data_IF_639350036133
#
_entry.id   IF_639350036133
#
_cell.length_a   1.000
_cell.length_b   1.000
_cell.length_c   1.000
_cell.angle_alpha   90.00
_cell.angle_beta   90.00
_cell.angle_gamma   90.00
#
_symmetry.space_group_name_H-M   'P 1'
#
loop_
_entity.id
_entity.type
_entity.pdbx_description
1 polymer ?
#
# COMPACT_ATOMS: atom_id res chain seq x y z
N UNK A 1 -5.43 13.17 25.71
CA UNK A 1 -4.81 11.33 26.58
C UNK A 1 -3.89 10.76 25.47
N UNK A 2 -2.75 10.27 26.56
CA UNK A 2 -1.75 9.91 25.43
C UNK A 2 -2.14 8.47 25.27
N UNK A 3 -2.13 8.16 23.98
CA UNK A 3 -2.04 6.85 23.54
C UNK A 3 -0.99 5.62 24.33
N UNK A 4 -2.27 4.58 24.81
CA UNK A 4 -1.57 3.44 25.64
C UNK A 4 -0.34 3.12 24.52
N UNK A 5 0.36 2.83 24.78
CA UNK A 5 1.78 2.31 24.31
C UNK A 5 1.79 0.82 23.37
N UNK A 6 1.44 1.67 21.94
CA UNK A 6 1.29 0.56 21.00
C UNK A 6 2.41 -0.31 20.87
N UNK A 7 1.92 -1.74 20.68
CA UNK A 7 2.85 -2.85 20.53
C UNK A 7 3.67 -2.51 18.96
N UNK A 8 4.76 -2.74 18.80
CA UNK A 8 5.80 -1.96 18.08
C UNK A 8 5.72 -3.07 16.67
N UNK A 9 6.59 -2.45 15.75
CA UNK A 9 6.22 -3.38 14.56
C UNK A 9 6.62 -4.48 15.03
N UNK A 10 8.15 -4.87 15.33
CA UNK A 10 8.16 -5.97 15.67
C UNK A 10 8.04 -6.98 16.49
N UNK A 11 6.86 -6.60 17.45
CA UNK A 11 5.83 -7.39 17.94
C UNK A 11 5.12 -7.31 17.49
N UNK A 12 4.57 -6.63 16.52
CA UNK A 12 3.25 -7.20 15.60
C UNK A 12 3.93 -8.19 14.71
N UNK A 13 5.06 -7.85 14.04
CA UNK A 13 5.27 -9.26 12.74
C UNK A 13 5.51 -10.59 13.83
N UNK A 14 6.43 -10.85 14.83
CA UNK A 14 6.33 -11.51 15.42
C UNK A 14 4.79 -12.56 16.01
N UNK A 15 3.73 -11.60 16.22
CA UNK A 15 2.53 -12.31 16.05
C UNK A 15 1.92 -13.07 15.02
N UNK A 16 2.47 -12.30 13.92
CA UNK A 16 1.79 -13.27 12.27
C UNK A 16 2.03 -11.81 11.26
N UNK A 17 0.89 -12.45 10.37
CA UNK A 17 0.93 -10.82 9.18
C UNK A 17 0.54 -9.60 9.65
N UNK A 18 0.91 -8.82 9.18
CA UNK A 18 0.74 -7.33 9.46
C UNK A 18 0.06 -7.19 8.45
N UNK A 19 -1.19 -6.52 8.13
CA UNK A 19 -1.96 -6.03 7.23
C UNK A 19 -1.59 -4.50 7.14
N UNK A 20 -1.31 -3.80 5.89
CA UNK A 20 -0.88 -2.77 5.73
C UNK A 20 -2.24 -2.12 5.01
N UNK A 21 -2.73 -0.39 5.21
CA UNK A 21 -3.36 -0.03 4.75
C UNK A 21 -2.74 1.55 4.11
N UNK A 22 -2.59 1.16 2.13
CA UNK A 22 -1.89 1.96 1.57
C UNK A 22 -2.99 2.73 0.24
N UNK A 23 -2.40 2.76 -0.75
CA UNK A 23 -3.38 3.14 -1.96
C UNK A 23 -4.86 4.50 -2.23
N UNK A 24 -4.15 5.30 -1.10
CA UNK A 24 -4.85 6.55 -0.76
C UNK A 24 -5.16 7.83 -1.76
N UNK A 25 -3.77 7.75 -2.77
CA UNK A 25 -3.97 8.17 -3.48
C UNK A 25 -5.02 8.65 -4.68
N UNK A 26 -5.20 7.13 -5.04
CA UNK A 26 -6.07 6.84 -6.14
C UNK A 26 -7.19 6.48 -5.35
N UNK A 27 -7.64 6.22 -4.38
CA UNK A 27 -8.39 6.26 -3.97
C UNK A 27 -9.35 7.52 -3.81
N UNK A 28 -8.68 8.49 -3.10
CA UNK A 28 -9.02 9.82 -3.23
C UNK A 28 -9.08 10.63 -4.62
N UNK A 29 -8.63 10.03 -5.38
CA UNK A 29 -8.50 11.06 -6.81
C UNK A 29 -9.71 10.25 -7.50
N UNK A 30 -10.01 9.58 -7.40
CA UNK A 30 -11.65 8.59 -7.67
C UNK A 30 -12.85 9.24 -6.95
N UNK A 31 -12.76 9.58 -5.82
CA UNK A 31 -13.15 10.63 -5.42
C UNK A 31 -13.19 11.79 -5.53
N UNK A 32 -12.38 12.51 -6.61
CA UNK A 32 -12.24 14.06 -6.95
C UNK A 32 -11.46 14.81 -5.93
N UNK A 33 -10.68 14.39 -4.76
CA UNK A 33 -10.22 14.90 -3.98
C UNK A 33 -8.51 14.90 -3.96
N UNK A 34 -8.34 14.24 -5.70
CA UNK A 34 -6.69 14.57 -5.66
C UNK A 34 -6.80 14.41 -7.32
N UNK A 35 -5.74 15.23 -7.60
CA UNK A 35 -5.61 15.02 -9.24
C UNK A 35 -4.67 14.78 -9.77
N UNK A 36 -5.03 13.51 -10.46
CA UNK A 36 -4.30 12.75 -11.29
C UNK A 36 -3.10 13.55 -12.15
N UNK A 37 -1.62 12.57 -12.77
CA UNK A 37 -1.03 13.93 -12.92
C UNK A 37 0.24 14.19 -12.02
N UNK A 38 -0.01 15.03 -10.86
CA UNK A 38 0.48 15.94 -10.04
C UNK A 38 0.61 14.59 -8.57
N UNK A 39 -0.25 14.00 -8.52
CA UNK A 39 -1.15 13.71 -7.42
C UNK A 39 0.32 13.57 -6.04
N UNK A 40 0.10 15.01 -5.60
CA UNK A 40 0.40 15.84 -4.71
C UNK A 40 -1.12 15.59 -3.84
N UNK A 41 -0.61 15.13 -2.80
CA UNK A 41 -2.13 15.31 -1.38
C UNK A 41 -2.34 15.68 -0.83
N UNK A 42 -2.88 17.40 -1.52
CA UNK A 42 -3.78 18.65 -1.10
C UNK A 42 -4.84 18.03 -0.47
N UNK A 43 -5.44 17.18 -0.20
CA UNK A 43 -6.77 16.97 0.29
C UNK A 43 -6.36 16.60 1.63
N UNK A 44 -4.92 16.56 2.57
CA UNK A 44 -4.30 16.96 3.63
C UNK A 44 -4.74 18.13 4.22
N UNK A 45 -4.98 19.01 3.44
CA UNK A 45 -5.14 20.90 3.69
C UNK A 45 -6.40 21.11 3.11
N UNK A 46 -6.68 20.53 2.19
CA UNK A 46 -7.84 21.40 1.63
C UNK A 46 -9.40 20.31 2.17
N UNK A 47 -9.46 19.18 2.26
CA UNK A 47 -10.49 18.08 2.43
C UNK A 47 -10.10 17.07 3.93
N UNK A 48 -9.75 17.67 4.85
CA UNK A 48 -8.75 16.39 6.08
C UNK A 48 -10.09 15.49 5.98
N UNK A 49 -11.21 15.50 6.24
CA UNK A 49 -11.92 14.80 7.03
C UNK A 49 -12.18 13.65 5.68
N UNK A 50 -11.96 13.79 4.66
CA UNK A 50 -11.88 12.93 3.53
C UNK A 50 -10.99 11.47 3.71
N UNK A 51 -9.56 12.19 3.83
CA UNK A 51 -8.49 11.51 4.63
C UNK A 51 -9.11 10.52 5.72
N UNK A 52 -9.65 11.50 6.62
CA UNK A 52 -10.12 11.26 7.99
C UNK A 52 -11.28 9.76 7.42
N UNK A 53 -11.38 9.95 7.06
CA UNK A 53 -12.70 8.88 6.76
C UNK A 53 -12.07 7.75 6.04
N UNK A 54 -11.42 7.76 5.14
CA UNK A 54 -11.05 6.62 4.26
C UNK A 54 -9.62 6.05 5.21
N UNK A 55 -8.89 6.49 6.37
CA UNK A 55 -8.19 5.69 7.11
C UNK A 55 -9.21 4.99 8.30
N UNK A 56 -10.53 5.55 8.25
CA UNK A 56 -11.03 4.82 9.48
C UNK A 56 -11.96 3.23 8.55
N UNK A 57 -12.03 3.94 6.81
CA UNK A 57 -12.74 2.74 6.58
C UNK A 57 -11.59 1.56 6.22
N UNK A 58 -10.35 1.95 6.30
CA UNK A 58 -9.46 0.99 6.18
C UNK A 58 -9.08 0.50 7.73
N UNK A 59 -9.13 1.00 8.60
CA UNK A 59 -9.13 0.03 10.14
C UNK A 59 -10.31 -0.64 10.24
N UNK A 60 -11.45 -0.24 9.88
CA UNK A 60 -12.85 -0.79 9.93
C UNK A 60 -12.25 -2.54 9.05
N UNK A 61 -11.97 -2.33 8.14
CA UNK A 61 -11.58 -3.45 7.50
C UNK A 61 -10.58 -4.38 7.83
N UNK A 62 -9.67 -4.13 8.61
CA UNK A 62 -9.01 -4.77 9.35
C UNK A 62 -7.16 -4.59 9.00
N UNK A 63 -7.19 -3.20 8.74
CA UNK A 63 -5.88 -2.59 8.86
C UNK A 63 -4.91 -2.47 10.11
N UNK A 64 -3.60 -2.98 10.42
CA UNK A 64 -3.18 -2.57 11.40
C UNK A 64 -2.07 -1.61 11.74
N UNK A 65 -2.36 -0.80 10.46
CA UNK A 65 -1.22 0.35 9.70
C UNK A 65 -2.02 1.52 9.93
N UNK A 66 -1.83 2.52 9.95
CA UNK A 66 -2.01 4.27 9.31
C UNK A 66 -0.80 4.65 9.08
N UNK A 67 -1.14 4.89 7.56
CA UNK A 67 0.17 5.59 7.34
C UNK A 67 0.09 6.72 7.00
N UNK A 68 0.49 7.58 7.67
CA UNK A 68 0.71 9.32 7.11
C UNK A 68 0.61 9.54 5.41
N UNK A 69 -0.35 9.84 5.11
CA UNK A 69 -0.13 10.54 3.23
C UNK A 69 0.23 11.37 3.19
N UNK A 70 1.98 11.11 2.90
CA UNK A 70 3.33 12.22 2.83
C UNK A 70 3.65 12.24 1.45
N UNK A 71 3.33 10.64 0.70
CA UNK A 71 3.56 10.39 -0.68
C UNK A 71 3.55 11.45 -1.62
N UNK A 72 4.71 12.23 -1.80
CA UNK A 72 4.57 13.48 -3.03
C UNK A 72 4.69 14.48 -1.99
N UNK A 73 4.32 14.34 -0.75
CA UNK A 73 4.86 15.60 0.18
C UNK A 73 5.99 16.05 0.30
N UNK A 74 7.14 16.62 -0.53
CA UNK A 74 8.25 16.33 -0.71
C UNK A 74 8.12 17.78 -1.27
N UNK A 75 9.64 18.48 -1.06
CA UNK A 75 9.92 20.03 -1.28
C UNK A 75 9.67 20.23 -2.99
N UNK A 76 10.33 18.88 -3.81
CA UNK A 76 10.39 19.07 -5.32
C UNK A 76 9.04 18.88 -5.64
N UNK A 77 8.57 18.05 -5.44
CA UNK A 77 6.75 18.06 -6.01
C UNK A 77 5.89 18.87 -5.62
N UNK A 78 5.73 19.39 -4.30
CA UNK A 78 5.10 20.80 -4.31
C UNK A 78 5.36 21.97 -4.83
N UNK A 79 6.79 22.33 -4.99
CA UNK A 79 6.71 23.08 -5.78
C UNK A 79 5.89 23.24 -7.53
N UNK A 80 6.60 22.04 -8.21
CA UNK A 80 5.70 21.47 -9.38
C UNK A 80 4.11 21.97 -9.31
N UNK A 81 3.36 22.19 -8.21
CA UNK A 81 1.77 23.16 -8.23
C UNK A 81 2.04 23.92 -7.17
N UNK A 82 3.10 24.71 -7.17
CA UNK A 82 3.28 25.86 -6.49
C UNK A 82 2.89 25.62 -5.03
N UNK A 83 3.05 25.18 -3.99
CA UNK A 83 2.53 24.80 -2.93
C UNK A 83 4.15 24.01 -2.04
N UNK A 84 4.67 24.32 -2.34
CA UNK A 84 5.81 23.90 -1.63
C UNK A 84 6.09 24.76 -0.01
N UNK A 85 5.66 26.18 0.24
CA UNK A 85 5.30 26.96 1.58
C UNK A 85 3.92 26.27 2.45
N UNK A 86 3.41 25.44 1.80
CA UNK A 86 2.05 24.16 2.34
C UNK A 86 3.47 22.93 3.18
N UNK A 87 4.55 22.62 3.06
CA UNK A 87 5.59 21.56 3.10
C UNK A 87 5.47 21.03 4.31
N UNK A 88 5.79 21.78 5.56
CA UNK A 88 5.57 21.29 7.03
C UNK A 88 4.31 20.79 7.36
N UNK A 89 3.23 21.80 6.77
CA UNK A 89 1.81 21.96 7.69
C UNK A 89 1.28 20.48 7.27
N UNK A 90 1.15 20.28 5.57
CA UNK A 90 0.61 19.10 5.36
C UNK A 90 1.36 17.69 5.59
N UNK A 91 2.88 17.87 5.65
CA UNK A 91 3.46 16.58 6.24
C UNK A 91 2.62 16.37 7.79
N UNK A 92 3.11 17.29 8.68
CA UNK A 92 2.42 17.46 10.44
C UNK A 92 1.01 17.23 10.25
N UNK A 93 0.37 17.84 9.75
CA UNK A 93 -1.25 17.39 9.67
C UNK A 93 -1.32 16.31 8.92
N UNK A 94 -0.72 15.26 8.07
CA UNK A 94 -0.80 13.82 7.49
C UNK A 94 -0.87 13.11 8.64
N UNK A 95 0.51 13.06 9.52
CA UNK A 95 0.83 12.25 10.96
C UNK A 95 -0.41 12.55 11.52
N UNK A 96 -0.69 13.32 11.97
CA UNK A 96 -1.46 14.13 13.17
C UNK A 96 -3.16 13.37 12.77
N UNK A 97 -3.30 13.12 11.32
CA UNK A 97 -4.73 12.65 11.03
C UNK A 97 -4.39 10.89 11.09
N UNK A 98 -3.03 10.68 11.13
CA UNK A 98 -3.18 8.75 11.06
C UNK A 98 -3.12 8.88 13.05
N UNK A 99 -2.26 9.41 13.33
CA UNK A 99 -2.79 9.03 14.83
C UNK A 99 -3.89 9.30 15.22
N UNK A 100 -4.67 10.00 14.60
CA UNK A 100 -5.80 10.10 15.43
C UNK A 100 -6.65 9.08 15.44
N UNK A 101 -6.47 8.62 13.86
CA UNK A 101 -7.57 7.27 13.45
C UNK A 101 -7.48 6.40 14.08
N UNK A 102 -5.81 6.07 14.44
CA UNK A 102 -4.78 4.51 14.45
C UNK A 102 -5.27 4.53 16.14
N UNK A 103 -5.62 5.64 17.32
CA UNK A 103 -6.17 5.33 18.66
C UNK A 103 -7.19 4.86 18.09
N UNK A 104 -8.42 5.45 17.60
CA UNK A 104 -9.52 4.50 17.36
C UNK A 104 -9.45 2.96 17.54
N UNK A 105 -8.62 2.17 17.12
CA UNK A 105 -8.28 0.87 16.92
C UNK A 105 -7.14 0.30 17.01
N UNK A 106 -6.05 1.20 18.15
CA UNK A 106 -4.70 0.54 18.14
C UNK A 106 -3.96 0.20 17.40
N UNK A 107 -3.73 0.82 15.89
CA UNK A 107 -3.06 0.71 15.11
C UNK A 107 -1.80 1.34 14.96
N UNK A 108 -1.03 0.92 14.53
CA UNK A 108 0.52 1.32 14.01
C UNK A 108 0.47 2.59 13.66
N UNK A 109 1.48 3.53 13.68
CA UNK A 109 1.28 4.61 12.84
C UNK A 109 2.76 5.03 12.01
N UNK A 110 2.76 4.89 10.96
CA UNK A 110 3.82 4.52 9.64
C UNK A 110 4.37 6.09 9.54
N UNK A 111 5.12 6.87 9.71
CA UNK A 111 5.58 8.08 8.69
C UNK A 111 5.41 7.05 7.14
N UNK A 112 5.77 8.44 6.13
CA UNK A 112 5.93 8.09 4.98
C UNK A 112 6.77 9.01 3.66
N UNK A 113 7.86 8.32 3.55
CA UNK A 113 8.87 8.78 2.38
C UNK A 113 8.62 8.20 1.41
N UNK A 114 8.81 8.55 -0.08
CA UNK A 114 9.17 8.16 -0.93
C UNK A 114 10.23 8.17 -2.05
N UNK A 115 10.23 7.84 -3.44
CA UNK A 115 11.46 8.42 -4.05
C UNK A 115 11.19 10.01 -4.31
N UNK A 116 12.19 10.78 -4.48
CA UNK A 116 12.42 12.49 -4.26
C UNK A 116 12.29 12.72 -5.77
N UNK A 117 12.71 11.66 -6.92
CA UNK A 117 13.16 12.53 -8.35
C UNK A 117 13.80 13.37 -8.47
N UNK A 118 15.24 13.18 -7.35
CA UNK A 118 15.76 14.25 -7.21
C UNK A 118 17.11 13.26 -7.32
N UNK A 119 17.41 12.25 -6.92
CA UNK A 119 18.71 11.13 -6.97
C UNK A 119 19.38 10.99 -8.56
N UNK A 120 20.69 11.14 -8.42
CA UNK A 120 20.91 10.47 -10.18
C UNK A 120 22.25 9.73 -9.47
N UNK A 121 22.15 8.28 -10.03
CA UNK A 121 22.92 7.41 -9.94
C UNK A 121 24.44 7.85 -10.37
N UNK A 122 24.50 9.16 -11.72
CA UNK A 122 25.54 9.38 -11.62
C UNK A 122 26.57 10.54 -10.95
N UNK A 123 25.59 10.81 -9.84
CA UNK A 123 25.95 11.49 -9.18
C UNK A 123 25.89 11.93 -8.12
N UNK A 124 26.12 10.46 -7.41
CA UNK A 124 25.30 10.20 -5.84
C UNK A 124 25.77 10.89 -4.83
N UNK A 125 27.13 11.65 -5.29
CA UNK A 125 27.32 12.17 -3.71
C UNK A 125 26.34 13.55 -3.70
N UNK A 126 26.53 13.95 -4.64
CA UNK A 126 26.05 15.35 -5.01
C UNK A 126 24.27 15.36 -5.25
N UNK A 127 23.78 14.69 -5.63
CA UNK A 127 22.41 14.17 -5.83
C UNK A 127 22.15 13.96 -4.04
N UNK A 128 22.62 12.64 -3.80
CA UNK A 128 22.09 12.41 -2.41
C UNK A 128 22.15 13.14 -1.32
N UNK A 129 22.92 14.23 -1.53
CA UNK A 129 22.88 15.70 -0.23
C UNK A 129 21.42 16.22 -0.27
N UNK A 130 20.84 16.55 -1.29
CA UNK A 130 19.40 16.63 -1.95
C UNK A 130 18.41 16.26 -1.62
N UNK A 131 18.85 14.57 -2.18
CA UNK A 131 17.44 13.29 -1.05
C UNK A 131 17.50 13.38 0.38
N UNK A 132 18.84 13.45 1.04
CA UNK A 132 18.98 13.46 2.57
C UNK A 132 18.01 14.69 2.91
N UNK A 133 18.01 15.19 2.48
CA UNK A 133 17.62 16.97 3.19
C UNK A 133 16.32 17.12 3.13
N UNK A 134 15.62 16.03 2.00
CA UNK A 134 14.23 15.70 1.49
C UNK A 134 14.23 15.29 2.63
N UNK A 135 14.49 13.95 3.19
CA UNK A 135 14.09 12.89 3.88
C UNK A 135 14.09 13.42 5.60
N UNK A 136 15.10 13.98 5.47
CA UNK A 136 15.40 14.78 7.19
C UNK A 136 14.50 15.70 7.58
N UNK A 137 13.92 16.41 6.45
CA UNK A 137 12.60 17.14 6.56
C UNK A 137 11.73 16.48 7.17
N UNK A 138 10.82 15.74 5.91
CA UNK A 138 9.82 14.81 6.63
C UNK A 138 9.96 14.17 7.80
N UNK A 139 10.86 13.19 8.04
CA UNK A 139 10.94 12.28 9.33
C UNK A 139 11.04 13.31 10.14
N UNK A 140 11.81 14.55 10.36
CA UNK A 140 11.82 15.32 11.61
C UNK A 140 10.40 15.59 12.00
N UNK A 141 10.03 15.83 10.68
CA UNK A 141 8.20 16.71 11.51
C UNK A 141 7.93 15.29 11.68
N UNK A 142 7.69 13.95 11.15
CA UNK A 142 6.96 12.94 11.32
C UNK A 142 7.04 12.22 12.79
N UNK A 143 8.59 12.44 13.30
CA UNK A 143 9.15 12.46 14.20
C UNK A 143 8.45 13.00 15.73
N UNK A 144 8.94 14.65 15.27
CA UNK A 144 7.44 15.46 16.69
C UNK A 144 6.36 15.36 16.13
N UNK A 145 5.42 15.04 15.47
CA UNK A 145 4.09 14.32 15.80
C UNK A 145 4.16 12.94 16.49
N UNK A 146 5.26 11.71 16.04
CA UNK A 146 4.87 10.65 16.72
C UNK A 146 4.31 9.52 15.75
N UNK A 147 5.38 9.06 15.25
CA UNK A 147 5.10 7.86 14.44
C UNK A 147 6.14 7.31 15.15
N UNK A 148 5.33 5.21 15.19
CA UNK A 148 5.80 3.93 15.26
C UNK A 148 7.00 3.17 14.30
N UNK A 149 6.91 4.07 13.44
CA UNK A 149 7.92 3.52 12.41
C UNK A 149 7.76 3.88 11.03
N UNK A 150 8.65 4.20 10.23
CA UNK A 150 8.84 4.36 8.83
C UNK A 150 8.18 3.10 8.11
N UNK A 151 7.52 3.94 6.27
CA UNK A 151 7.64 3.05 5.26
C UNK A 151 8.23 4.52 4.05
N UNK A 152 9.51 3.57 3.60
CA UNK A 152 10.27 4.20 2.54
C UNK A 152 9.79 3.60 1.34
N UNK A 153 8.78 4.00 0.72
CA UNK A 153 8.47 3.08 -0.31
C UNK A 153 8.69 3.47 -1.71
N UNK A 154 7.83 2.98 -2.82
CA UNK A 154 8.54 3.29 -4.37
C UNK A 154 9.87 3.73 -4.76
N UNK A 155 10.67 3.09 -4.06
CA UNK A 155 12.05 3.22 -4.48
C UNK A 155 12.74 2.79 -5.69
N UNK A 156 13.87 3.50 -6.68
CA UNK A 156 13.53 2.80 -8.12
C UNK A 156 15.16 2.63 -8.43
N UNK A 157 15.50 3.11 -7.07
CA UNK A 157 17.20 2.94 -7.10
C UNK A 157 17.36 2.37 -5.38
N UNK A 158 18.84 1.91 -5.48
CA UNK A 158 18.97 0.91 -4.02
C UNK A 158 19.98 2.53 -3.49
N UNK A 159 20.68 3.28 -4.15
CA UNK A 159 21.35 4.42 -3.96
C UNK A 159 20.48 5.54 -2.89
N UNK A 160 18.88 5.53 -3.44
CA UNK A 160 18.34 6.28 -2.59
C UNK A 160 17.41 5.79 -1.49
N UNK A 161 17.26 4.40 -1.92
CA UNK A 161 16.41 3.23 -0.44
C UNK A 161 17.70 3.38 0.26
N UNK A 162 18.67 4.09 0.25
CA UNK A 162 20.13 3.52 1.47
C UNK A 162 20.18 4.78 2.54
N UNK A 163 20.11 5.86 1.40
CA UNK A 163 19.72 7.39 1.99
C UNK A 163 18.77 7.68 3.16
N UNK A 164 17.35 6.78 2.73
CA UNK A 164 16.33 7.12 3.66
C UNK A 164 16.42 6.06 4.30
N UNK A 165 17.01 4.78 4.39
CA UNK A 165 17.21 4.10 5.39
C UNK A 165 18.42 4.45 6.46
N UNK A 166 19.64 5.39 6.22
CA UNK A 166 20.31 6.07 6.91
C UNK A 166 19.70 6.96 7.56
N UNK A 167 18.62 7.63 7.23
CA UNK A 167 17.86 8.94 8.20
C UNK A 167 17.25 8.26 9.08
N UNK A 168 16.36 7.15 8.58
CA UNK A 168 15.85 6.31 9.38
C UNK A 168 16.69 5.82 10.79
N UNK A 169 17.69 5.41 10.97
CA UNK A 169 18.21 4.73 11.68
C UNK A 169 19.16 6.13 12.30
N UNK A 170 19.75 7.42 11.92
CA UNK A 170 19.72 8.09 12.54
C UNK A 170 18.67 8.56 13.91
N UNK A 171 17.65 8.63 13.36
CA UNK A 171 16.24 8.49 14.26
C UNK A 171 15.91 7.50 15.27
N UNK A 172 16.59 6.74 15.10
CA UNK A 172 16.26 5.57 15.49
C UNK A 172 14.95 5.10 15.39
N UNK A 173 14.44 5.01 14.51
CA UNK A 173 13.00 4.48 14.06
C UNK A 173 13.28 3.03 13.31
N UNK A 174 12.51 2.36 13.01
CA UNK A 174 12.41 1.10 12.45
C UNK A 174 11.74 1.70 11.00
N UNK A 175 12.86 0.89 10.07
CA UNK A 175 12.40 0.81 8.31
C UNK A 175 11.83 -0.25 8.02
N UNK A 176 10.95 -0.18 7.43
CA UNK A 176 10.02 -0.92 6.04
C UNK A 176 10.69 0.20 4.96
N UNK A 177 11.30 -0.93 3.71
CA UNK A 177 11.84 -0.16 2.94
C UNK A 177 11.78 -1.02 1.62
N UNK A 178 10.81 -0.27 0.51
CA UNK A 178 10.14 -1.11 -0.46
C UNK A 178 10.41 -0.65 -2.16
N UNK A 179 10.43 -1.53 -3.05
CA UNK A 179 10.60 -0.81 -4.50
C UNK A 179 9.69 -1.41 -5.16
N UNK A 180 9.43 0.05 -5.94
CA UNK A 180 8.55 -0.24 -7.13
C UNK A 180 9.21 -1.04 -8.48
N UNK A 181 8.55 -2.30 -8.46
CA UNK A 181 9.13 -3.17 -9.56
C UNK A 181 8.83 -2.94 -11.04
N UNK A 182 8.84 -1.63 -11.56
CA UNK A 182 8.61 -0.90 -12.97
C UNK A 182 9.08 -1.31 -13.76
N UNK A 183 10.40 -2.01 -13.89
CA UNK A 183 11.28 -2.38 -14.41
C UNK A 183 11.18 -3.97 -14.60
N UNK A 184 11.44 -4.89 -15.93
CA UNK A 184 10.91 -6.60 -15.26
C UNK A 184 11.84 -7.42 -14.24
N UNK A 185 13.00 -6.68 -14.29
CA UNK A 185 13.67 -7.60 -13.64
C UNK A 185 15.09 -6.73 -12.29
N UNK A 186 15.20 -5.34 -12.92
CA UNK A 186 16.29 -4.94 -11.65
C UNK A 186 15.38 -3.75 -11.70
N UNK A 187 16.00 -2.96 -10.59
CA UNK A 187 16.26 -0.84 -10.12
C UNK A 187 17.02 -0.52 -11.16
N UNK A 188 16.76 1.07 -11.66
CA UNK A 188 17.13 1.54 -12.26
C UNK A 188 18.87 1.90 -12.25
N UNK A 189 19.27 1.38 -10.91
CA UNK A 189 20.71 1.02 -10.83
C UNK A 189 21.43 -0.30 -11.01
N UNK A 190 20.45 -1.08 -11.22
CA UNK A 190 20.66 -2.80 -12.09
C UNK A 190 21.01 -3.53 -11.08
N UNK A 191 20.63 -3.43 -9.82
CA UNK A 191 20.11 -4.54 -8.74
C UNK A 191 19.20 -5.85 -9.39
N UNK A 192 19.43 -6.93 -9.22
CA UNK A 192 18.00 -7.63 -9.71
C UNK A 192 17.15 -7.27 -8.10
N UNK A 193 16.33 -7.16 -7.96
CA UNK A 193 14.68 -6.99 -6.84
C UNK A 193 14.86 -8.03 -5.40
N UNK A 194 16.06 -8.79 -5.51
CA UNK A 194 16.21 -9.76 -5.03
C UNK A 194 18.02 -8.99 -4.20
N UNK A 195 18.56 -8.58 -4.95
CA UNK A 195 19.75 -8.53 -4.35
C UNK A 195 19.73 -7.07 -3.94
N UNK A 196 19.14 -6.17 -4.70
CA UNK A 196 18.24 -4.77 -3.96
C UNK A 196 17.92 -4.65 -2.48
N UNK A 197 16.48 -5.97 -2.22
CA UNK A 197 16.49 -6.69 -0.55
C UNK A 197 17.50 -6.86 0.05
N UNK A 198 18.46 -8.06 -0.38
CA UNK A 198 19.10 -7.98 0.24
C UNK A 198 20.87 -6.92 0.74
N UNK A 199 20.33 -6.15 -0.20
CA UNK A 199 21.62 -5.00 0.36
C UNK A 199 20.37 -4.17 1.53
N UNK A 200 19.58 -3.66 1.28
CA UNK A 200 19.12 -3.57 2.23
C UNK A 200 18.60 -3.71 3.75
N UNK A 201 18.72 -5.47 3.88
CA UNK A 201 18.72 -6.22 4.87
C UNK A 201 20.09 -6.06 5.27
N UNK A 202 21.02 -6.46 4.85
CA UNK A 202 22.47 -6.27 5.24
C UNK A 202 22.69 -4.84 5.90
N UNK A 203 22.34 -3.99 5.44
CA UNK A 203 22.20 -2.28 5.93
C UNK A 203 21.25 -2.06 7.07
N UNK A 204 20.29 -2.77 7.82
CA UNK A 204 19.66 -3.00 9.28
C UNK A 204 18.33 -2.86 8.41
N UNK A 205 17.47 -2.86 7.32
CA UNK A 205 16.22 -2.74 7.25
C UNK A 205 15.45 -3.85 8.02
N UNK A 206 14.30 -3.03 8.46
CA UNK A 206 13.37 -3.80 9.99
C UNK A 206 12.68 -5.15 8.55
N UNK A 207 11.85 -4.29 7.95
CA UNK A 207 11.50 -5.22 6.49
C UNK A 207 11.89 -4.41 4.80
N UNK A 208 11.86 -5.91 4.10
CA UNK A 208 12.31 -5.16 2.96
C UNK A 208 11.65 -6.04 2.12
N UNK A 209 11.42 -5.19 0.68
CA UNK A 209 10.15 -5.92 -0.57
C UNK A 209 10.06 -5.44 -1.45
N UNK A 210 8.33 -5.49 -1.76
CA UNK A 210 8.38 -4.41 -3.18
C UNK A 210 6.77 -4.65 -2.61
N UNK A 211 6.52 -2.71 -3.68
CA UNK A 211 5.33 -1.98 -3.42
C UNK A 211 4.78 -1.62 -4.55
N UNK A 212 3.64 -1.48 -5.32
CA UNK A 212 3.31 -0.60 -6.34
C UNK A 212 3.73 -1.72 -7.69
N UNK A 213 3.28 -0.68 -9.18
CA UNK A 213 3.61 -1.32 -10.06
C UNK A 213 3.01 -2.52 -10.97
N UNK A 214 3.66 -3.91 -9.78
CA UNK A 214 3.14 -5.06 -10.29
C UNK A 214 1.58 -5.57 -9.27
N UNK A 215 0.50 -6.03 -10.17
CA UNK A 215 -0.08 -6.80 -9.72
C UNK A 215 0.21 -8.10 -8.69
N UNK A 216 -1.14 -8.69 -8.47
CA UNK A 216 -0.44 -9.99 -7.74
C UNK A 216 0.30 -11.41 -8.47
N UNK A 217 -0.53 -11.22 -9.23
CA UNK A 217 0.26 -12.12 -10.00
C UNK A 217 1.84 -12.41 -10.44
N UNK A 218 2.06 -11.25 -10.97
CA UNK A 218 3.35 -10.85 -11.52
C UNK A 218 4.54 -10.37 -10.08
N UNK A 219 3.67 -10.40 -9.45
CA UNK A 219 4.33 -9.80 -7.97
C UNK A 219 5.30 -10.72 -6.98
N UNK A 220 4.06 -11.97 -6.91
CA UNK A 220 4.46 -13.23 -5.71
C UNK A 220 5.75 -14.05 -6.49
N UNK A 221 5.79 -14.33 -7.70
CA UNK A 221 6.94 -14.81 -7.94
C UNK A 221 8.37 -14.60 -7.25
N UNK A 222 8.74 -12.65 -7.36
CA UNK A 222 9.38 -12.07 -6.94
C UNK A 222 9.81 -12.33 -5.25
N UNK A 223 8.50 -12.20 -4.97
CA UNK A 223 8.39 -12.01 -3.52
C UNK A 223 8.82 -13.17 -2.81
N UNK A 224 8.46 -14.51 -3.50
CA UNK A 224 8.94 -15.85 -3.30
C UNK A 224 11.05 -16.29 -3.29
N UNK A 225 10.91 -15.42 -4.76
CA UNK A 225 12.95 -15.05 -4.70
C UNK A 225 12.96 -14.60 -3.38
N UNK A 226 13.18 -13.25 -3.17
CA UNK A 226 13.03 -12.63 -2.00
C UNK A 226 12.98 -13.12 -0.77
N UNK A 227 12.14 -13.95 0.06
CA UNK A 227 11.95 -14.37 1.12
C UNK A 227 12.91 -15.43 0.90
N UNK A 228 13.36 -16.23 -0.31
CA UNK A 228 14.41 -17.20 -0.17
C UNK A 228 15.65 -16.21 0.03
N UNK A 229 16.05 -15.48 0.34
CA UNK A 229 17.35 -14.59 -0.40
C UNK A 229 17.68 -13.73 1.43
N UNK A 230 16.73 -13.23 1.97
CA UNK A 230 16.60 -12.55 3.48
C UNK A 230 16.18 -13.52 4.57
N UNK A 231 16.80 -12.79 5.97
CA UNK A 231 16.05 -13.42 7.27
C UNK A 231 15.44 -12.38 7.67
N UNK A 232 15.44 -10.90 7.36
CA UNK A 232 14.52 -10.04 7.93
C UNK A 232 12.77 -10.29 7.50
N UNK A 233 12.14 -9.37 8.13
CA UNK A 233 10.54 -9.78 7.19
C UNK A 233 10.55 -8.82 5.87
N UNK A 234 9.08 -9.43 4.75
CA UNK A 234 9.51 -9.28 3.79
C UNK A 234 7.99 -8.62 3.96
N UNK A 235 7.56 -7.62 3.05
CA UNK A 235 6.68 -7.12 2.94
C UNK A 235 6.15 -7.26 0.90
N UNK A 236 4.89 -6.99 0.75
CA UNK A 236 4.59 -7.13 -0.14
C UNK A 236 2.81 -6.36 -0.31
N UNK A 237 3.06 -5.31 -1.35
CA UNK A 237 1.71 -4.39 -1.62
C UNK A 237 1.94 -4.11 -3.15
N UNK A 238 1.38 -4.90 -3.79
CA UNK A 238 1.03 -5.00 -5.08
C UNK A 238 -0.27 -3.97 -5.38
N UNK A 239 -0.42 -3.51 -6.92
CA UNK A 239 -1.34 -3.08 -7.21
C UNK A 239 -2.15 -3.99 -7.76
N UNK A 240 -3.68 -3.69 -6.93
CA UNK A 240 -4.81 -4.62 -7.23
C UNK A 240 -5.42 -4.51 -9.08
N UNK A 241 -4.03 -4.74 -9.98
CA UNK A 241 -4.55 -4.68 -10.78
C UNK A 241 -3.91 -6.25 -11.91
N UNK A 242 -4.82 -6.26 -12.87
CA UNK A 242 -4.69 -7.66 -13.33
C UNK A 242 -3.42 -7.27 -14.51
N UNK A 243 -2.13 -7.84 -13.73
CA UNK A 243 -0.57 -7.65 -15.40
C UNK A 243 -0.13 -9.30 -15.68
N UNK A 244 0.60 -9.52 -16.76
CA UNK A 244 1.09 -10.61 -16.51
C UNK A 244 2.42 -10.66 -17.24
N UNK A 245 2.99 -11.47 -16.88
CA UNK A 245 4.40 -11.91 -17.97
C UNK A 245 5.08 -10.79 -18.68
N UNK A 246 4.12 -10.51 -19.99
CA UNK A 246 4.78 -9.66 -20.99
C UNK A 246 3.94 -8.22 -20.82
N UNK A 247 3.38 -8.20 -19.69
CA UNK A 247 3.27 -6.48 -19.23
C UNK A 247 3.07 -6.57 -17.74
N UNK A 248 4.38 -6.81 -17.17
CA UNK A 248 4.65 -6.79 -15.49
C UNK A 248 4.01 -5.35 -14.77
N UNK A 249 3.71 -4.18 -15.16
CA UNK A 249 3.66 -3.20 -14.56
C UNK A 249 2.26 -2.52 -15.38
N UNK A 250 1.64 -1.87 -13.89
CA UNK A 250 0.20 -1.73 -14.53
C UNK A 250 0.53 0.18 -15.43
N UNK A 251 1.28 0.67 -15.25
CA UNK A 251 1.97 2.28 -16.01
C UNK A 251 2.07 1.52 -17.51
N UNK A 252 1.93 0.00 -17.97
CA UNK A 252 2.41 -0.14 -19.23
C UNK A 252 0.66 -1.01 -19.81
N UNK A 253 0.00 -1.31 -19.13
CA UNK A 253 -1.86 -1.29 -19.50
C UNK A 253 -1.97 -0.94 -20.42
N UNK A 254 -2.61 -1.44 -21.85
CA UNK A 254 -3.33 -0.91 -22.70
C UNK A 254 -4.50 -1.08 -22.99
N UNK A 255 -5.48 -0.64 -23.48
CA UNK A 255 -6.69 -0.94 -24.61
C UNK A 255 -6.33 -1.62 -25.39
N UNK A 256 -7.40 -2.53 -26.14
CA UNK A 256 -7.26 -3.10 -26.87
C UNK A 256 -7.26 -2.63 -28.24
N UNK A 257 -7.27 -1.29 -28.45
CA UNK A 257 -6.90 0.15 -29.00
C UNK A 257 -5.65 0.68 -28.96
N UNK A 258 -4.79 -0.25 -28.71
CA UNK A 258 -3.33 -0.10 -28.00
C UNK A 258 -3.36 1.82 -27.37
N UNK A 259 -3.97 2.41 -26.62
CA UNK A 259 -4.29 3.33 -26.07
C UNK A 259 -3.75 2.93 -24.24
N UNK A 260 -3.11 4.03 -23.60
CA UNK A 260 -2.54 3.98 -22.62
C UNK A 260 -3.46 3.86 -21.26
N UNK A 261 -3.51 3.20 -20.61
CA UNK A 261 -5.20 2.73 -19.61
C UNK A 261 -4.33 3.80 -18.26
N UNK A 262 -3.42 3.69 -17.95
CA UNK A 262 -3.06 4.69 -16.63
C UNK A 262 -2.39 6.27 -17.10
N UNK A 263 -2.85 7.34 -16.07
CA UNK A 263 -3.58 6.55 -14.97
C UNK A 263 -4.72 6.63 -14.76
N UNK A 264 -5.44 6.92 -15.14
CA UNK A 264 -7.11 6.89 -15.04
C UNK A 264 -8.27 5.70 -16.10
N UNK A 265 -8.06 5.17 -16.05
CA UNK A 265 -8.63 4.25 -16.95
C UNK A 265 -8.69 2.78 -16.96
N UNK A 266 -8.01 2.38 -15.55
CA UNK A 266 -7.79 1.24 -15.17
C UNK A 266 -8.70 -0.23 -14.23
N UNK A 267 -9.95 0.76 -14.07
CA UNK A 267 -10.88 0.08 -13.86
C UNK A 267 -11.33 -1.43 -14.08
N UNK A 268 -11.65 -1.93 -15.96
CA UNK A 268 -11.88 -2.81 -16.26
C UNK A 268 -10.44 -3.85 -15.90
N UNK A 269 -9.33 -3.72 -16.09
CA UNK A 269 -8.11 -4.31 -15.44
C UNK A 269 -8.15 -4.47 -13.63
N UNK A 270 -9.10 -4.31 -12.83
CA UNK A 270 -8.90 -4.46 -11.64
C UNK A 270 -9.25 -5.13 -10.84
N UNK A 271 -8.59 -6.41 -10.15
CA UNK A 271 -8.93 -7.17 -9.30
C UNK A 271 -10.18 -6.97 -8.59
N UNK A 272 -10.43 -8.07 -8.69
CA UNK A 272 -11.74 -8.11 -7.35
C UNK A 272 -10.93 -8.49 -5.91
N UNK A 273 -12.08 -8.42 -4.95
CA UNK A 273 -11.71 -8.77 -3.87
C UNK A 273 -11.23 -10.06 -3.42
N UNK A 274 -11.82 -11.18 -3.74
CA UNK A 274 -11.82 -12.32 -3.77
C UNK A 274 -9.80 -12.47 -4.30
N UNK A 275 -9.65 -12.12 -5.63
CA UNK A 275 -8.29 -12.23 -6.05
C UNK A 275 -7.25 -11.49 -5.19
N UNK A 276 -7.72 -10.21 -4.81
CA UNK A 276 -7.04 -10.10 -3.48
C UNK A 276 -6.60 -11.15 -2.39
N UNK A 277 -7.99 -11.51 -2.18
CA UNK A 277 -7.93 -12.57 -0.87
C UNK A 277 -7.07 -13.79 -0.96
N UNK A 278 -7.03 -14.19 -2.33
CA UNK A 278 -6.24 -15.23 -2.44
C UNK A 278 -4.58 -14.98 -2.65
N UNK A 279 -4.33 -13.75 -3.11
CA UNK A 279 -2.98 -13.07 -2.75
C UNK A 279 -2.50 -12.85 -1.53
N UNK A 280 -3.28 -12.87 -0.76
CA UNK A 280 -3.03 -12.38 0.78
C UNK A 280 -2.47 -13.81 1.61
N UNK A 281 -3.44 -15.32 0.68
CA UNK A 281 -3.35 -16.42 1.06
C UNK A 281 -1.72 -16.99 1.22
N UNK A 282 -1.56 -16.74 -0.57
CA UNK A 282 -0.52 -16.97 -0.97
C UNK A 282 0.81 -16.23 -0.58
N UNK A 283 0.31 -14.89 -0.26
CA UNK A 283 1.48 -14.64 0.14
C UNK A 283 2.33 -15.02 1.60
N UNK A 284 1.08 -15.22 2.15
CA UNK A 284 1.63 -15.55 3.57
C UNK A 284 2.31 -17.08 3.81
N UNK A 285 1.41 -17.84 2.50
CA UNK A 285 2.18 -19.15 2.84
C UNK A 285 3.71 -19.17 1.95
N UNK A 286 4.03 -18.63 1.47
CA UNK A 286 5.29 -18.04 0.94
C UNK A 286 6.31 -17.69 2.05
N UNK A 287 5.70 -16.93 2.91
CA UNK A 287 6.19 -16.57 4.01
C UNK A 287 6.49 -14.92 4.48
N UNK A 288 5.64 -14.05 3.71
CA UNK A 288 5.62 -12.86 3.43
C UNK A 288 5.06 -12.20 4.59
N UNK A 289 5.63 -11.29 5.58
CA UNK A 289 4.92 -11.11 7.01
C UNK A 289 4.40 -9.89 6.90
N UNK A 290 4.50 -8.54 5.82
CA UNK A 290 3.25 -7.28 5.99
C UNK A 290 2.77 -7.38 4.50
N UNK A 291 1.62 -7.38 4.85
CA UNK A 291 0.65 -7.54 3.10
C UNK A 291 0.00 -6.06 3.15
N UNK A 292 -0.11 -5.78 2.07
CA UNK A 292 -1.03 -4.42 1.85
C UNK A 292 -1.38 -3.94 0.44
N UNK A 293 -1.74 -3.32 0.19
CA UNK A 293 -2.23 -2.52 -1.66
C UNK A 293 -1.27 -1.73 -1.83
N UNK A 294 -1.36 -0.85 -2.82
CA UNK A 294 -0.44 -0.01 -3.08
C UNK A 294 -2.03 0.67 -4.35
N UNK A 295 -1.53 1.17 -4.83
CA UNK A 295 -2.37 2.25 -5.85
C UNK A 295 -3.42 1.59 -6.64
N UNK A 296 -4.62 1.93 -6.57
CA UNK A 296 -5.87 2.02 -6.61
C UNK A 296 -6.20 0.36 -6.14
N UNK A 297 -6.21 -0.07 -4.38
CA UNK A 297 -6.64 -0.53 -3.67
C UNK A 297 -6.79 0.20 -2.59
N UNK A 298 -8.28 -0.29 -2.32
CA UNK A 298 -9.45 -0.03 -1.32
C UNK A 298 -9.53 -0.83 -0.20
N UNK A 299 -10.38 -0.42 0.73
CA UNK A 299 -10.90 -0.81 2.06
C UNK A 299 -11.42 -2.58 1.44
N UNK A 300 -12.04 -2.04 0.95
CA UNK A 300 -12.78 -3.86 0.33
C UNK A 300 -12.05 -4.96 0.03
N UNK A 301 -10.76 -4.79 -0.23
CA UNK A 301 -9.60 -5.18 -0.54
C UNK A 301 -8.93 -5.39 0.81
N UNK A 302 -9.12 -4.67 1.54
CA UNK A 302 -8.26 -5.12 2.74
C UNK A 302 -8.70 -6.36 3.73
N UNK A 303 -10.36 -5.45 3.56
CA UNK A 303 -11.09 -6.44 4.44
C UNK A 303 -11.19 -8.11 3.54
N UNK A 304 -11.22 -7.86 2.44
CA UNK A 304 -11.37 -9.68 1.83
C UNK A 304 -10.17 -10.04 2.51
N UNK A 305 -8.94 -9.45 2.40
CA UNK A 305 -7.29 -9.61 2.43
C UNK A 305 -7.10 -10.43 4.27
N UNK A 306 -8.00 -9.68 4.48
CA UNK A 306 -7.56 -10.03 6.27
C UNK A 306 -8.99 -10.94 6.41
N UNK A 307 -10.03 -11.38 6.18
CA UNK A 307 -10.93 -12.21 6.37
C UNK A 307 -10.21 -13.91 5.81
N UNK A 308 -9.67 -13.85 4.81
CA UNK A 308 -8.30 -14.53 4.25
C UNK A 308 -7.83 -15.01 4.88
N UNK A 309 -6.58 -14.34 5.48
CA UNK A 309 -6.00 -14.27 6.85
C UNK A 309 -6.58 -14.81 7.88
N UNK A 310 -8.02 -15.35 8.14
CA UNK A 310 -8.96 -16.08 9.19
C UNK A 310 -8.95 -14.64 10.15
N UNK A 311 -8.53 -13.64 9.98
CA UNK A 311 -9.07 -12.50 10.54
C UNK A 311 -10.78 -11.98 10.73
N UNK A 312 -11.60 -11.63 12.12
CA UNK A 312 -12.59 -11.16 12.13
C UNK A 312 -12.52 -9.84 12.14
N UNK A 313 -12.87 -8.88 11.38
CA UNK A 313 -13.36 -7.41 11.77
C UNK A 313 -14.49 -6.38 12.05
N UNK A 314 -13.80 -5.47 12.20
CA UNK A 314 -15.58 -4.51 12.52
C UNK A 314 -16.50 -5.11 11.13
N UNK A 315 -15.58 -5.10 10.18
CA UNK A 315 -16.74 -5.17 8.87
C UNK A 315 -17.22 -6.13 8.15
N UNK A 316 -16.47 -7.55 8.83
CA UNK A 316 -16.80 -8.96 8.87
C UNK A 316 -17.90 -9.10 9.07
N UNK A 317 -18.68 -8.28 9.66
CA UNK A 317 -20.47 -8.91 10.19
C UNK A 317 -21.31 -8.55 8.90
N UNK A 318 -20.35 -7.79 8.17
CA UNK A 318 -21.36 -7.41 6.41
C UNK A 318 -20.78 -8.79 5.58
N UNK A 319 -20.37 -9.87 6.22
CA UNK A 319 -20.16 -10.32 5.06
C UNK A 319 -21.04 -11.41 4.54
N UNK A 320 -20.85 -12.02 2.89
CA UNK A 320 -21.81 -12.30 2.65
C UNK A 320 -22.74 -13.25 3.11
N UNK A 321 -24.25 -13.69 3.01
CA UNK A 321 -24.95 -14.35 3.16
C UNK A 321 -25.16 -15.11 2.11
N UNK A 322 -24.95 -15.62 1.15
CA UNK A 322 -25.91 -15.68 -0.35
C UNK A 322 -27.20 -16.71 -0.33
N UNK A 323 -27.06 -17.37 0.63
CA UNK A 323 -28.54 -18.34 0.88
C UNK A 323 -29.50 -17.33 1.18
N UNK A 324 -28.90 -16.37 1.59
CA UNK A 324 -30.34 -15.48 2.25
C UNK A 324 -30.72 -14.47 0.89
N UNK A 325 -30.02 -14.37 -0.07
CA UNK A 325 -30.16 -13.67 -1.27
C UNK A 325 -31.36 -14.03 -1.87
N UNK A 326 -32.61 -12.63 -2.36
CA UNK A 326 -33.76 -13.66 -2.55
C UNK A 326 -33.96 -14.10 -4.00
N UNK A 327 -32.28 -13.81 -4.87
CA UNK A 327 -32.95 -14.39 -6.07
C UNK A 327 -31.82 -15.88 -6.35
N UNK A 328 -30.57 -15.86 -5.52
CA UNK A 328 -29.37 -16.77 -5.82
C UNK A 328 -29.43 -17.46 -4.54
N UNK A 329 -30.33 -17.48 -3.24
CA UNK A 329 -30.17 -17.90 -2.11
C UNK A 329 -31.38 -19.33 -2.07
N UNK A 330 -31.42 -19.93 -1.83
CA UNK A 330 -32.52 -21.23 -1.07
C UNK A 330 -33.66 -20.99 -1.36
N UNK A 331 -34.69 -21.74 -2.43
CA UNK A 331 -36.25 -21.02 -2.59
C UNK A 331 -36.85 -21.20 -1.21
N UNK A 332 -37.21 -20.11 -0.97
CA UNK A 332 -38.48 -20.44 0.35
C UNK A 332 -39.92 -20.85 -0.03
N UNK A 333 -40.17 -21.75 1.18
CA UNK A 333 -41.40 -22.15 0.85
C UNK A 333 -42.55 -21.35 0.07
N UNK A 334 -42.75 -20.33 1.09
CA UNK A 334 -43.90 -18.98 0.66
C UNK A 334 -42.61 -17.94 -0.31
N UNK A 335 -41.87 -18.22 -1.09
CA UNK A 335 -41.67 -17.11 -1.99
C UNK A 335 -42.35 -16.82 -3.24
N UNK A 336 -43.11 -15.33 -3.08
CA UNK A 336 -43.93 -14.89 -4.23
C UNK A 336 -43.40 -14.91 -5.70
N UNK A 337 -41.91 -14.82 -5.56
CA UNK A 337 -40.91 -15.08 -6.65
C UNK A 337 -41.36 -16.48 -7.39
N UNK A 338 -41.24 -17.20 -7.04
CA UNK A 338 -41.47 -18.69 -7.62
C UNK A 338 -42.01 -18.85 -8.50
N UNK A 339 -43.00 -17.57 -9.58
CA UNK A 339 -43.85 -17.48 -10.38
C UNK A 339 -42.69 -16.90 -11.37
N UNK A 340 -41.97 -16.03 -11.23
CA UNK A 340 -41.02 -15.33 -12.08
C UNK A 340 -39.76 -16.85 -12.94
N UNK A 341 -40.52 -18.07 -13.16
CA UNK A 341 -39.44 -18.35 -13.15
C UNK A 341 -38.53 -18.26 -14.93
N UNK A 342 -37.66 -18.33 -14.06
CA UNK A 342 -35.89 -18.01 -15.42
C UNK A 342 -34.43 -18.01 -15.42
N UNK A 343 -34.38 -17.58 -13.95
CA UNK A 343 -32.82 -17.57 -13.49
C UNK A 343 -32.74 -18.60 -12.39
N UNK A 344 -33.29 -20.05 -12.26
CA UNK A 344 -32.91 -21.26 -11.54
C UNK A 344 -31.88 -21.90 -12.02
N UNK A 345 -31.07 -21.23 -13.33
CA UNK A 345 -29.99 -22.33 -14.26
C UNK A 345 -28.58 -21.65 -14.09
N UNK A 346 -28.20 -21.22 -12.76
CA UNK A 346 -26.90 -20.59 -12.63
C UNK A 346 -26.85 -21.48 -11.72
N UNK A 347 -26.18 -22.36 -10.77
CA UNK A 347 -25.13 -23.38 -10.70
C UNK A 347 -23.79 -22.34 -9.60
N UNK A 348 -23.50 -21.80 -9.33
CA UNK A 348 -22.06 -21.74 -8.81
C UNK A 348 -21.20 -22.74 -9.29
N UNK A 349 -20.22 -22.73 -10.41
CA UNK A 349 -19.26 -23.52 -10.50
C UNK A 349 -18.36 -23.89 -8.81
N UNK A 350 -19.05 -25.27 -8.35
CA UNK A 350 -17.97 -25.81 -7.06
C UNK A 350 -16.24 -25.38 -7.96
N UNK A 351 -15.37 -24.44 -7.12
CA UNK A 351 -14.25 -24.14 -6.96
C UNK A 351 -13.54 -25.56 -6.47
N UNK A 352 -13.05 -26.24 -7.65
CA UNK A 352 -11.77 -27.20 -7.69
C UNK A 352 -11.16 -26.98 -7.22
#
# INVERSE_FOLDING_TARGET
MSRPSPRTLQQRLAEGVVLGAEGYVFELERRGYVKAGPFVPEVILDAPDALRELHREFLRAGADVMVALTYYAHRAKLRDIGRDGDLEEMNRRAVRIANEIAAEGGALVAGNICNTWSYDPRDPSGSGKVVRAQYEEQLGWAVEEGIDFVIAETNDYVGEALIGLEVCQELGLPAMVTFASVQPETTYDGYTYVDACRVLAEHGATVVGLNCSRGPATMLPLLEAIRGAVDVAVAAQPVPYRTSAATPAFEELTSADGEHLFPIRLEPWQCDRFEMADFARRARDVGVDYIGVCCGGGPHHVRAMAEALERTTPASRYSPELELHPVIGAPRADDPHEVMGGWAGATPAASA
#
